data_IF_638814189011
#
_entry.id   IF_638814189011
#
_cell.length_a   1.000
_cell.length_b   1.000
_cell.length_c   1.000
_cell.angle_alpha   90.00
_cell.angle_beta   90.00
_cell.angle_gamma   90.00
#
_symmetry.space_group_name_H-M   'P 1'
#
loop_
_entity.id
_entity.type
_entity.pdbx_description
1 polymer ?
#
# COMPACT_ATOMS: atom_id res chain seq x y z
N UNK A 1 -4.86 -9.30 -13.41
CA UNK A 1 -5.68 -9.39 -11.94
C UNK A 1 -4.54 -8.81 -11.12
N UNK A 2 -4.55 -7.92 -10.13
CA UNK A 2 -3.96 -7.41 -8.88
C UNK A 2 -3.66 -8.91 -8.33
N UNK A 3 -2.29 -8.83 -7.74
CA UNK A 3 -1.81 -9.75 -6.69
C UNK A 3 -2.06 -9.09 -5.41
N UNK A 4 -2.40 -9.66 -4.09
CA UNK A 4 -2.42 -8.65 -3.01
C UNK A 4 -1.46 -9.69 -2.08
N UNK A 5 -0.45 -8.16 -1.33
CA UNK A 5 -0.03 -9.27 -0.55
C UNK A 5 -0.45 -9.04 1.08
N UNK A 6 -0.87 -9.62 1.51
CA UNK A 6 -1.24 -9.58 3.35
C UNK A 6 0.18 -9.97 4.60
N UNK A 7 0.34 -9.18 4.25
CA UNK A 7 1.58 -9.07 5.47
C UNK A 7 0.98 -9.54 6.91
N UNK A 8 1.07 -10.74 7.13
CA UNK A 8 0.33 -11.07 8.52
C UNK A 8 2.00 -11.40 9.52
N UNK A 9 2.82 -10.58 10.15
CA UNK A 9 3.66 -10.53 11.31
C UNK A 9 3.22 -11.57 12.66
N UNK A 10 3.12 -12.88 12.32
CA UNK A 10 3.42 -13.73 13.70
C UNK A 10 2.52 -14.91 13.16
N UNK A 11 3.55 -16.55 13.83
CA UNK A 11 2.72 -17.94 13.46
C UNK A 11 1.83 -18.25 14.46
N UNK A 12 2.04 -17.21 15.32
CA UNK A 12 0.97 -17.95 16.71
C UNK A 12 -0.24 -17.42 17.13
N UNK A 13 -0.64 -16.64 16.24
CA UNK A 13 -2.13 -16.48 16.46
C UNK A 13 -3.06 -17.62 16.80
N UNK A 14 -3.53 -17.94 17.53
CA UNK A 14 -4.94 -18.60 18.50
C UNK A 14 -5.02 -17.48 19.19
N UNK A 15 -6.30 -17.10 18.41
CA UNK A 15 -6.95 -16.06 19.41
C UNK A 15 -7.45 -16.29 21.04
N UNK A 16 -6.27 -16.29 21.37
CA UNK A 16 -6.67 -16.70 23.42
C UNK A 16 -5.82 -16.00 24.30
N UNK A 17 -5.46 -14.93 23.78
CA UNK A 17 -5.29 -13.99 24.75
C UNK A 17 -4.87 -12.48 23.66
N UNK A 18 -4.90 -11.30 24.40
CA UNK A 18 -4.48 -9.99 23.79
C UNK A 18 -3.39 -9.58 23.59
N UNK A 19 -3.05 -10.18 22.72
CA UNK A 19 -1.25 -10.08 22.20
C UNK A 19 -1.15 -8.51 22.38
N UNK A 20 -0.18 -7.79 23.12
CA UNK A 20 0.40 -6.72 23.23
C UNK A 20 0.76 -5.56 22.52
N UNK A 21 1.58 -6.18 21.13
CA UNK A 21 2.14 -5.91 20.49
C UNK A 21 1.73 -6.18 18.80
N UNK A 22 0.37 -6.48 18.80
CA UNK A 22 0.28 -7.20 17.19
C UNK A 22 -0.16 -5.53 16.21
N UNK A 23 0.83 -5.61 15.32
CA UNK A 23 0.64 -4.67 13.87
C UNK A 23 0.78 -5.00 13.10
N UNK A 24 -0.43 -4.51 11.84
CA UNK A 24 -0.45 -5.02 10.81
C UNK A 24 -0.08 -4.33 9.49
N UNK A 25 0.76 -3.98 9.01
CA UNK A 25 1.06 -3.63 7.59
C UNK A 25 0.27 -4.27 6.24
N UNK A 26 -0.67 -3.57 5.94
CA UNK A 26 -0.92 -4.26 4.89
C UNK A 26 -0.39 -3.13 3.29
N UNK A 27 -0.06 -4.26 2.32
CA UNK A 27 0.86 -3.67 1.48
C UNK A 27 0.08 -4.13 -0.31
N UNK A 28 -0.20 -2.85 -0.74
CA UNK A 28 -1.06 -3.67 -1.81
C UNK A 28 0.63 -3.07 -3.12
N UNK A 29 0.61 -4.55 -3.50
CA UNK A 29 1.93 -4.06 -4.37
C UNK A 29 1.46 -4.95 -5.92
N UNK A 30 0.89 -3.58 -7.16
CA UNK A 30 0.32 -4.20 -8.31
C UNK A 30 1.09 -5.26 -8.88
N UNK A 31 0.09 -5.93 -9.82
CA UNK A 31 0.52 -7.19 -10.03
C UNK A 31 1.60 -7.56 -11.33
N UNK A 32 2.16 -6.26 -11.84
CA UNK A 32 3.17 -5.67 -12.24
C UNK A 32 4.66 -6.26 -11.67
N UNK A 33 4.53 -6.14 -10.47
CA UNK A 33 5.76 -6.60 -9.56
C UNK A 33 5.58 -8.16 -10.43
N UNK A 34 4.74 -8.99 -10.54
CA UNK A 34 4.80 -10.51 -10.84
C UNK A 34 5.67 -10.45 -12.24
N UNK A 35 4.98 -9.36 -13.19
CA UNK A 35 5.15 -9.44 -14.37
C UNK A 35 6.71 -8.94 -14.66
N UNK A 36 7.32 -8.13 -13.76
CA UNK A 36 8.26 -8.13 -13.79
C UNK A 36 9.46 -9.18 -13.96
N UNK A 37 8.62 -10.85 -13.74
CA UNK A 37 9.62 -11.50 -13.61
C UNK A 37 9.16 -12.25 -14.61
N UNK A 38 8.88 -12.20 -15.65
CA UNK A 38 8.29 -12.84 -17.09
C UNK A 38 8.92 -12.27 -17.88
N UNK A 39 9.53 -11.05 -18.14
CA UNK A 39 10.62 -10.54 -19.22
C UNK A 39 11.12 -9.43 -19.51
N UNK A 40 12.20 -9.56 -19.87
CA UNK A 40 13.74 -8.22 -20.45
C UNK A 40 12.64 -7.01 -21.23
N UNK A 41 11.61 -7.38 -21.66
CA UNK A 41 11.01 -6.87 -23.04
C UNK A 41 10.78 -4.94 -22.43
N UNK A 42 10.15 -4.50 -21.37
CA UNK A 42 9.93 -3.65 -21.02
C UNK A 42 11.09 -2.53 -20.28
N UNK A 43 11.99 -3.41 -19.51
CA UNK A 43 12.76 -2.97 -19.17
C UNK A 43 14.16 -2.40 -19.79
N UNK A 44 14.37 -3.42 -20.93
CA UNK A 44 15.50 -2.84 -22.28
C UNK A 44 14.29 -1.69 -23.36
N UNK A 45 13.00 -1.86 -22.97
CA UNK A 45 12.68 -0.93 -24.36
C UNK A 45 12.41 0.37 -23.96
N UNK A 46 12.98 1.66 -24.52
CA UNK A 46 13.20 2.78 -24.10
C UNK A 46 12.24 3.41 -24.45
N UNK A 47 10.85 3.29 -24.68
CA UNK A 47 9.46 3.67 -24.51
C UNK A 47 9.05 3.66 -23.30
N UNK A 48 9.20 2.40 -22.74
CA UNK A 48 8.91 2.55 -21.45
C UNK A 48 10.19 2.86 -19.91
N UNK A 49 11.48 2.53 -20.46
CA UNK A 49 12.47 3.13 -19.64
C UNK A 49 13.74 3.65 -20.07
N UNK A 50 13.51 5.07 -19.92
CA UNK A 50 14.38 6.32 -20.40
C UNK A 50 15.52 5.91 -20.21
N UNK A 51 16.31 5.56 -19.24
CA UNK A 51 16.93 5.48 -18.20
C UNK A 51 17.80 3.75 -18.02
N UNK A 52 17.63 3.54 -19.14
CA UNK A 52 17.24 1.83 -19.33
C UNK A 52 19.01 1.45 -18.99
N UNK A 53 20.11 1.77 -19.22
CA UNK A 53 21.37 1.46 -18.65
C UNK A 53 21.48 1.20 -17.20
N UNK A 54 20.70 2.57 -16.55
CA UNK A 54 20.97 2.02 -15.32
C UNK A 54 19.91 1.71 -14.57
N UNK A 55 18.76 1.60 -15.44
CA UNK A 55 17.52 0.99 -14.24
C UNK A 55 18.08 -0.92 -14.43
N UNK A 56 18.34 -1.22 -15.56
CA UNK A 56 19.03 -2.43 -15.80
C UNK A 56 20.41 -2.83 -14.90
N UNK A 57 21.17 -1.95 -14.76
CA UNK A 57 22.08 -2.30 -13.82
C UNK A 57 21.69 -2.25 -12.14
N UNK A 58 20.54 -1.52 -12.07
CA UNK A 58 20.13 -1.43 -10.60
C UNK A 58 19.19 -2.87 -10.11
N UNK A 59 18.45 -3.12 -11.38
CA UNK A 59 17.56 -3.86 -10.78
C UNK A 59 17.29 -5.33 -11.77
N UNK A 60 18.51 -5.50 -13.19
CA UNK A 60 18.53 -6.77 -13.59
C UNK A 60 19.27 -7.84 -12.86
N UNK A 61 18.73 -8.99 -13.38
CA UNK A 61 19.91 -9.93 -13.21
C UNK A 61 18.93 -11.01 -14.11
N UNK A 62 19.74 -12.41 -14.62
CA UNK A 62 19.47 -13.17 -15.23
C UNK A 62 18.81 -14.69 -14.41
N UNK A 63 18.94 -14.32 -12.97
CA UNK A 63 18.27 -15.13 -12.03
C UNK A 63 17.25 -14.27 -11.61
N UNK A 64 16.22 -14.64 -11.48
CA UNK A 64 14.83 -14.21 -11.14
C UNK A 64 15.02 -13.94 -10.12
N UNK A 65 15.11 -14.79 -8.95
CA UNK A 65 15.12 -14.10 -7.39
C UNK A 65 16.41 -13.43 -6.86
N UNK A 66 17.38 -13.31 -7.40
CA UNK A 66 18.44 -11.74 -7.67
C UNK A 66 17.62 -10.49 -8.00
N UNK A 67 16.54 -11.20 -9.11
CA UNK A 67 16.03 -9.22 -9.55
C UNK A 67 15.06 -9.09 -8.40
N UNK A 68 13.95 -10.08 -7.87
CA UNK A 68 13.24 -9.80 -6.20
C UNK A 68 14.44 -9.09 -5.55
N UNK A 69 15.12 -9.53 -5.45
CA UNK A 69 16.09 -9.21 -3.77
C UNK A 69 16.94 -7.93 -4.04
N UNK A 70 16.88 -7.35 -5.55
CA UNK A 70 17.71 -6.30 -5.85
C UNK A 70 16.42 -5.08 -6.06
N UNK A 71 15.28 -5.70 -6.37
CA UNK A 71 14.34 -4.70 -6.20
C UNK A 71 13.59 -4.07 -4.91
N UNK A 72 13.51 -4.98 -4.30
CA UNK A 72 12.90 -5.35 -3.06
C UNK A 72 13.75 -6.00 -1.70
N UNK A 73 14.79 -5.62 -0.88
CA UNK A 73 15.74 -6.41 -0.57
C UNK A 73 15.42 -6.63 0.68
N UNK A 74 14.78 -5.90 1.20
CA UNK A 74 14.03 -5.85 2.81
C UNK A 74 12.63 -6.86 2.98
N UNK A 75 11.83 -6.92 1.60
CA UNK A 75 10.72 -7.40 1.88
C UNK A 75 11.24 -9.08 1.39
N UNK A 76 11.93 -9.20 0.40
CA UNK A 76 12.40 -10.84 0.00
C UNK A 76 13.23 -11.61 1.09
N UNK A 77 14.15 -10.51 2.05
CA UNK A 77 15.46 -11.04 2.81
C UNK A 77 14.74 -11.26 4.29
N UNK A 78 13.38 -10.50 4.71
CA UNK A 78 13.12 -10.03 5.74
C UNK A 78 11.27 -10.61 5.94
N UNK A 79 10.66 -9.97 5.16
CA UNK A 79 9.03 -10.03 5.21
C UNK A 79 8.60 -11.43 4.71
N UNK A 80 8.95 -12.22 3.92
CA UNK A 80 8.44 -13.03 2.91
C UNK A 80 8.88 -14.41 3.73
N UNK A 81 10.29 -13.93 4.70
CA UNK A 81 10.91 -15.08 5.40
C UNK A 81 10.12 -15.20 6.96
N UNK A 82 9.96 -14.07 7.31
CA UNK A 82 9.76 -13.94 8.78
C UNK A 82 8.09 -14.31 8.98
N UNK A 83 7.21 -13.44 8.26
CA UNK A 83 6.21 -13.48 7.93
C UNK A 83 5.34 -14.16 7.06
N UNK A 84 3.85 -13.95 6.77
CA UNK A 84 3.24 -14.64 5.69
C UNK A 84 2.95 -13.94 4.75
N UNK A 85 3.39 -14.55 3.29
CA UNK A 85 3.12 -14.30 2.43
C UNK A 85 1.96 -14.97 1.24
N UNK A 86 0.94 -14.26 1.38
CA UNK A 86 -0.26 -14.91 0.19
C UNK A 86 0.02 -14.30 -0.93
N UNK A 87 -0.63 -14.99 -1.99
CA UNK A 87 -0.27 -14.35 -3.66
C UNK A 87 0.67 -14.64 -3.93
N UNK A 88 1.94 -15.70 -3.94
CA UNK A 88 3.40 -16.08 -4.57
C UNK A 88 2.42 -17.40 -5.41
N UNK A 89 2.18 -17.26 -6.46
CA UNK A 89 2.31 -18.22 -7.53
C UNK A 89 3.33 -19.14 -7.68
N UNK A 90 4.62 -18.29 -7.53
CA UNK A 90 5.41 -19.54 -8.05
C UNK A 90 6.02 -20.86 -6.84
N UNK A 91 5.39 -20.64 -5.87
CA UNK A 91 4.75 -21.38 -4.39
C UNK A 91 3.49 -21.89 -4.57
N UNK A 92 3.14 -21.67 -4.79
CA UNK A 92 1.33 -22.29 -4.99
C UNK A 92 0.69 -21.83 -4.49
N UNK A 93 0.68 -19.97 -4.10
CA UNK A 93 -0.07 -19.35 -3.23
C UNK A 93 -0.95 -18.35 -4.15
N UNK A 94 -2.35 -18.49 -4.18
CA UNK A 94 -3.19 -17.51 -5.36
C UNK A 94 -4.21 -16.74 -4.27
N UNK A 95 -3.78 -15.57 -4.58
CA UNK A 95 -4.71 -14.83 -4.11
C UNK A 95 -5.45 -14.19 -5.02
N UNK A 96 -6.66 -13.97 -5.61
CA UNK A 96 -7.80 -13.33 -6.73
C UNK A 96 -9.09 -12.14 -5.87
N UNK A 97 -9.12 -11.59 -6.15
CA UNK A 97 -10.38 -10.60 -6.39
C UNK A 97 -11.56 -11.11 -7.24
N UNK A 98 -12.78 -11.31 -6.60
CA UNK A 98 -13.97 -12.12 -7.19
C UNK A 98 -14.82 -10.98 -8.19
N UNK A 99 -14.67 -9.85 -7.87
CA UNK A 99 -15.71 -8.75 -8.42
C UNK A 99 -15.51 -8.74 -9.98
N UNK A 100 -16.11 -8.39 -10.99
CA UNK A 100 -15.76 -8.62 -12.48
C UNK A 100 -15.26 -7.32 -12.75
N UNK A 101 -15.40 -6.21 -12.42
CA UNK A 101 -14.91 -4.31 -12.42
C UNK A 101 -13.35 -4.24 -12.30
N UNK A 102 -12.91 -3.99 -13.39
CA UNK A 102 -11.63 -3.35 -13.55
C UNK A 102 -11.07 -2.09 -13.27
N UNK A 103 -11.79 -2.02 -11.62
CA UNK A 103 -11.72 -0.89 -11.02
C UNK A 103 -10.74 -0.85 -9.67
N UNK A 104 -10.23 0.10 -9.08
CA UNK A 104 -9.47 0.19 -7.89
C UNK A 104 -10.31 0.39 -7.04
N UNK A 105 -11.19 1.09 -6.86
CA UNK A 105 -12.29 1.28 -5.72
C UNK A 105 -13.18 0.07 -5.43
N UNK A 106 -13.61 -0.53 -6.05
CA UNK A 106 -14.29 -2.12 -5.88
C UNK A 106 -12.72 -3.23 -5.52
N UNK A 107 -12.11 -3.43 -5.78
CA UNK A 107 -10.72 -4.05 -5.57
C UNK A 107 -10.64 -3.74 -4.08
N UNK A 108 -10.26 -2.73 -3.42
CA UNK A 108 -10.10 -2.37 -2.79
C UNK A 108 -10.98 -2.52 -1.79
N UNK A 109 -12.33 -2.29 -1.90
CA UNK A 109 -13.60 -2.78 -1.25
C UNK A 109 -13.69 -4.32 -0.85
N UNK A 110 -13.23 -4.95 -1.60
CA UNK A 110 -13.45 -6.28 -1.59
C UNK A 110 -12.38 -6.63 -0.81
N UNK A 111 -10.99 -5.91 -0.34
CA UNK A 111 -10.18 -6.62 0.51
C UNK A 111 -10.44 -6.26 1.76
N UNK A 112 -11.15 -4.74 1.86
CA UNK A 112 -11.18 -4.49 3.30
C UNK A 112 -12.81 -4.90 4.15
N UNK A 113 -13.45 -5.26 2.90
CA UNK A 113 -14.60 -5.69 3.16
C UNK A 113 -15.17 -7.16 3.23
N UNK A 114 -14.34 -8.47 2.47
CA UNK A 114 -14.13 -9.91 2.57
C UNK A 114 -14.95 -10.19 1.34
N UNK A 115 -16.05 -9.78 0.88
CA UNK A 115 -16.69 -9.77 -0.13
C UNK A 115 -17.01 -8.96 -1.20
N UNK A 116 -17.36 -8.93 -2.42
CA UNK A 116 -17.79 -8.64 -3.44
C UNK A 116 -19.16 -7.67 -3.52
N UNK A 117 -19.13 -6.32 -3.50
CA UNK A 117 -20.49 -5.40 -3.88
C UNK A 117 -20.50 -5.20 -5.07
N UNK A 118 -21.69 -5.31 -5.71
CA UNK A 118 -22.06 -5.18 -7.06
C UNK A 118 -22.38 -3.90 -6.98
N UNK A 119 -22.70 -3.22 -5.98
CA UNK A 119 -23.42 -1.66 -6.38
C UNK A 119 -21.70 -1.08 -6.62
N UNK A 120 -20.52 -1.58 -5.61
CA UNK A 120 -19.62 -0.71 -6.06
C UNK A 120 -18.99 -1.46 -7.33
N UNK A 121 -18.62 -0.49 -8.68
CA UNK A 121 -19.09 -0.91 -10.03
C UNK A 121 -17.71 0.10 -10.80
N UNK A 122 -16.80 1.14 -9.90
CA UNK A 122 -16.73 2.08 -10.58
C UNK A 122 -15.25 2.65 -9.31
N UNK A 123 -14.75 3.83 -9.52
CA UNK A 123 -14.09 4.56 -9.23
C UNK A 123 -14.79 5.93 -8.60
N UNK A 124 -16.03 5.94 -8.17
CA UNK A 124 -16.35 7.03 -7.89
C UNK A 124 -16.54 7.48 -6.75
N UNK A 125 -16.39 8.64 -6.47
CA UNK A 125 -16.60 9.34 -4.57
C UNK A 125 -17.68 8.95 -4.10
N UNK A 126 -17.73 7.74 -3.53
CA UNK A 126 -19.36 7.60 -2.79
C UNK A 126 -18.92 6.85 -1.45
N UNK A 127 -19.04 7.20 -0.27
CA UNK A 127 -19.10 6.52 0.81
C UNK A 127 -19.53 4.53 0.50
N UNK A 128 -18.36 3.92 1.37
CA UNK A 128 -18.76 2.55 0.80
C UNK A 128 -19.60 2.42 2.34
N UNK A 129 -21.27 1.97 1.87
CA UNK A 129 -22.31 1.30 2.94
C UNK A 129 -21.55 0.44 3.90
N UNK A 130 -20.55 -0.33 3.61
CA UNK A 130 -19.95 -1.58 4.03
C UNK A 130 -19.07 -1.32 5.22
N UNK A 131 -19.19 -2.42 5.76
CA UNK A 131 -18.47 -2.12 7.27
C UNK A 131 -17.01 -2.71 6.86
N UNK A 132 -15.81 -1.88 7.30
CA UNK A 132 -14.25 -2.70 6.96
C UNK A 132 -14.19 -3.56 7.59
N UNK A 133 -12.58 -4.20 7.53
CA UNK A 133 -11.75 -4.85 8.39
C UNK A 133 -11.75 -3.76 9.69
N UNK A 134 -10.81 -2.62 8.81
CA UNK A 134 -10.59 -1.48 10.16
C UNK A 134 -11.33 -1.18 11.15
N UNK A 135 -12.57 -0.89 10.58
CA UNK A 135 -13.87 -0.32 11.65
C UNK A 135 -14.19 -1.42 12.56
N UNK A 136 -14.18 -2.62 11.77
CA UNK A 136 -14.27 -4.10 12.77
C UNK A 136 -13.49 -4.20 13.44
N UNK A 137 -12.32 -4.05 13.53
CA UNK A 137 -11.68 -4.13 14.65
C UNK A 137 -10.91 -3.23 15.33
N UNK A 138 -11.11 -1.61 15.30
CA UNK A 138 -11.43 -0.81 15.65
C UNK A 138 -12.33 -0.84 16.77
N UNK A 139 -13.39 -1.68 16.48
CA UNK A 139 -14.15 -1.48 17.52
C UNK A 139 -14.30 -2.96 18.51
N UNK A 140 -13.31 -3.76 18.53
CA UNK A 140 -12.62 -4.75 19.34
C UNK A 140 -12.43 -4.34 20.58
N UNK A 141 -12.21 -4.96 22.06
CA UNK A 141 -11.82 -4.77 22.73
C UNK A 141 -10.64 -4.28 23.01
N UNK A 142 -10.19 -3.23 23.64
CA UNK A 142 -8.21 -2.84 23.10
C UNK A 142 -7.92 -2.09 21.95
N UNK A 143 -8.75 -1.68 20.94
CA UNK A 143 -8.82 -1.62 19.86
C UNK A 143 -9.11 0.03 19.50
N UNK A 144 -9.90 0.70 20.17
CA UNK A 144 -10.16 1.27 20.47
C UNK A 144 -9.18 2.49 20.59
N UNK A 145 -9.31 3.53 19.32
CA UNK A 145 -8.22 4.83 19.56
C UNK A 145 -6.70 4.36 19.39
N UNK A 146 -6.45 2.72 18.31
CA UNK A 146 -5.54 1.84 18.00
C UNK A 146 -5.56 1.67 16.84
N UNK A 147 -6.38 2.58 15.99
CA UNK A 147 -6.57 1.66 14.39
C UNK A 147 -6.04 3.43 13.30
N UNK A 148 -5.66 3.52 12.53
CA UNK A 148 -5.04 4.47 11.75
C UNK A 148 -4.92 3.82 10.18
N UNK A 149 -5.36 5.07 8.90
CA UNK A 149 -5.46 4.51 7.53
C UNK A 149 -4.69 5.97 7.19
N UNK A 150 -3.35 5.82 6.70
CA UNK A 150 -2.72 6.12 5.66
C UNK A 150 -2.90 6.33 4.05
N UNK A 151 -3.02 6.97 3.28
CA UNK A 151 -3.59 6.46 1.72
C UNK A 151 -3.25 7.50 0.95
N UNK A 152 -2.39 7.23 -0.74
CA UNK A 152 -2.07 7.99 -0.95
C UNK A 152 -2.76 8.68 -2.43
N UNK A 153 -4.00 7.72 -2.60
CA UNK A 153 -5.03 8.03 -3.46
C UNK A 153 -6.49 8.77 -2.62
N UNK A 154 -7.17 9.72 -3.06
CA UNK A 154 -8.14 10.52 -2.23
C UNK A 154 -9.47 9.86 -2.15
N UNK A 155 -9.31 8.68 -2.82
CA UNK A 155 -10.54 8.24 -3.20
C UNK A 155 -10.57 6.94 -1.78
N UNK A 156 -9.51 6.95 -0.89
CA UNK A 156 -10.24 6.26 0.01
C UNK A 156 -10.50 6.68 1.52
N UNK A 157 -10.74 7.79 1.61
CA UNK A 157 -11.69 8.38 1.98
C UNK A 157 -13.48 8.32 2.05
N UNK A 158 -13.72 7.57 0.83
CA UNK A 158 -14.78 6.74 0.11
C UNK A 158 -14.58 5.49 0.56
N UNK A 159 -13.29 4.90 0.28
CA UNK A 159 -13.25 3.02 0.44
C UNK A 159 -13.48 2.82 1.68
N UNK A 160 -12.77 3.95 2.57
CA UNK A 160 -12.86 3.60 3.89
C UNK A 160 -13.99 4.08 4.97
N UNK A 161 -14.87 4.66 4.35
CA UNK A 161 -15.92 5.68 4.91
C UNK A 161 -15.16 6.42 5.77
N UNK A 162 -14.25 7.41 5.41
CA UNK A 162 -13.99 8.42 6.59
C UNK A 162 -15.24 9.60 7.41
N UNK A 163 -16.06 9.33 7.02
CA UNK A 163 -17.25 10.06 7.80
C UNK A 163 -17.48 9.41 8.79
N UNK A 164 -17.59 7.92 8.52
CA UNK A 164 -18.63 7.24 9.27
C UNK A 164 -16.91 6.65 10.59
N UNK A 165 -15.76 6.75 9.71
CA UNK A 165 -14.68 6.10 10.44
C UNK A 165 -14.57 7.00 11.85
N UNK A 166 -14.29 6.15 13.34
CA UNK A 166 -13.81 6.57 14.31
C UNK A 166 -12.78 6.41 14.73
N UNK A 167 -11.52 6.47 13.65
CA UNK A 167 -10.36 6.49 13.70
C UNK A 167 -9.36 6.99 12.69
N UNK A 168 -8.73 7.36 12.47
CA UNK A 168 -7.61 8.67 11.59
C UNK A 168 -7.65 7.93 10.19
N UNK A 169 -8.35 8.59 9.14
CA UNK A 169 -8.03 8.64 7.72
C UNK A 169 -7.62 9.90 7.15
N UNK A 170 -5.77 9.44 6.43
CA UNK A 170 -5.87 10.65 5.67
C UNK A 170 -5.06 10.36 4.16
N UNK A 171 -5.56 10.87 3.92
CA UNK A 171 -5.40 10.40 2.06
C UNK A 171 -5.47 11.72 0.66
N UNK A 172 -4.57 11.28 0.14
CA UNK A 172 -4.61 12.23 -1.25
C UNK A 172 -4.02 13.45 -1.02
N UNK A 173 -4.05 14.72 -0.94
CA UNK A 173 -3.95 15.73 -0.95
C UNK A 173 -4.10 16.82 0.65
N UNK A 174 -4.84 15.62 1.50
CA UNK A 174 -5.23 15.99 2.53
C UNK A 174 -3.89 16.70 3.96
N UNK A 175 -4.38 17.57 4.49
CA UNK A 175 -3.26 18.11 5.67
C UNK A 175 -3.76 16.89 6.47
N UNK A 176 -2.61 16.51 7.30
CA UNK A 176 -2.51 15.71 8.41
C UNK A 176 -2.67 17.08 9.27
N UNK A 177 -3.93 16.62 10.34
CA UNK A 177 -4.22 17.37 11.26
C UNK A 177 -3.26 17.45 12.48
N UNK A 178 -3.77 18.89 13.07
CA UNK A 178 -2.89 18.84 14.06
C UNK A 178 -3.18 18.32 15.46
N UNK A 179 -4.41 17.16 15.71
CA UNK A 179 -4.29 16.95 16.62
C UNK A 179 -3.80 15.42 16.68
N UNK A 180 -3.14 14.83 15.50
CA UNK A 180 -2.35 13.78 15.32
C UNK A 180 -1.07 13.99 14.71
N UNK A 181 -1.02 15.14 14.28
CA UNK A 181 0.35 15.46 13.96
C UNK A 181 1.69 15.70 15.08
N UNK A 182 2.85 16.96 14.26
CA UNK A 182 3.53 17.15 15.08
C UNK A 182 4.34 18.19 14.38
N UNK A 183 5.60 18.85 14.40
CA UNK A 183 5.91 20.02 13.78
C UNK A 183 6.39 19.48 13.07
N UNK A 184 6.82 18.31 12.81
CA UNK A 184 7.44 17.85 11.37
C UNK A 184 5.94 17.16 10.36
N UNK A 185 5.25 16.69 11.27
CA UNK A 185 3.61 17.27 9.86
C UNK A 185 3.12 18.80 9.35
N UNK A 186 3.45 19.43 10.24
CA UNK A 186 3.20 20.57 9.51
C UNK A 186 4.30 21.26 8.25
N UNK A 187 5.58 21.08 8.73
CA UNK A 187 6.53 21.65 7.56
C UNK A 187 5.92 19.99 6.09
N UNK A 188 6.05 18.89 6.51
CA UNK A 188 5.85 18.35 5.37
C UNK A 188 3.78 19.01 4.89
N UNK A 189 3.13 19.16 6.06
CA UNK A 189 1.88 19.60 5.08
C UNK A 189 2.26 20.77 3.80
N UNK A 190 3.42 21.78 4.27
CA UNK A 190 3.49 22.84 3.71
C UNK A 190 4.52 21.98 2.42
N UNK A 191 4.68 21.62 2.19
CA UNK A 191 6.03 20.74 1.69
C UNK A 191 5.22 20.48 0.53
N UNK A 192 3.96 19.44 0.74
CA UNK A 192 2.98 18.34 -0.15
C UNK A 192 2.58 19.53 -1.48
N UNK A 193 2.42 20.62 -0.49
CA UNK A 193 1.27 21.99 -1.67
C UNK A 193 2.18 22.55 -2.48
N UNK A 194 3.88 22.20 -2.24
CA UNK A 194 4.21 23.10 -2.91
C UNK A 194 5.16 22.12 -3.65
N UNK A 195 5.11 21.06 -3.40
CA UNK A 195 5.50 20.50 -4.52
C UNK A 195 5.07 20.24 -5.23
N UNK A 196 5.59 20.21 -7.05
CA UNK A 196 3.99 19.99 -8.20
C UNK A 196 4.15 18.17 -8.00
N UNK A 197 2.78 18.24 -7.69
CA UNK A 197 2.97 16.49 -7.83
C UNK A 197 2.02 16.30 -9.48
N UNK A 198 2.14 15.23 -10.56
CA UNK A 198 1.99 15.00 -11.79
C UNK A 198 0.31 14.85 -11.77
N UNK A 199 0.10 14.18 -10.59
CA UNK A 199 -1.32 13.46 -10.67
C UNK A 199 -2.48 14.23 -9.91
N UNK A 200 -3.74 14.63 -10.14
CA UNK A 200 -4.50 15.78 -9.30
C UNK A 200 -5.22 14.84 -8.15
N UNK A 201 -5.19 13.64 -7.82
CA UNK A 201 -5.68 13.20 -6.44
C UNK A 201 -4.80 12.25 -5.57
N UNK A 202 -3.62 12.26 -6.24
CA UNK A 202 -2.88 10.99 -5.34
C UNK A 202 -1.19 12.33 -4.79
N UNK A 203 -1.22 11.95 -3.43
CA UNK A 203 0.27 12.63 -3.57
C UNK A 203 1.24 11.61 -3.47
N UNK A 204 2.64 12.01 -3.41
CA UNK A 204 4.01 11.03 -3.67
C UNK A 204 4.10 10.24 -2.00
N UNK A 205 4.15 8.93 -2.39
CA UNK A 205 4.35 8.09 -1.34
C UNK A 205 4.80 8.67 -0.10
N UNK A 206 5.81 9.04 -0.07
CA UNK A 206 7.30 9.67 0.68
C UNK A 206 6.24 10.44 1.48
N UNK A 207 5.05 11.21 1.27
CA UNK A 207 4.45 12.14 2.51
C UNK A 207 3.47 10.70 3.15
N UNK A 208 2.67 9.99 2.14
CA UNK A 208 1.81 9.01 3.40
C UNK A 208 3.05 8.47 4.30
N UNK A 209 3.99 7.77 3.96
CA UNK A 209 5.10 6.99 4.51
C UNK A 209 5.71 7.83 5.80
N UNK A 210 5.74 9.25 5.50
CA UNK A 210 5.86 10.05 6.99
C UNK A 210 5.07 10.25 7.72
N UNK A 211 3.54 10.48 7.19
CA UNK A 211 2.59 10.80 8.27
C UNK A 211 2.24 9.87 8.96
N UNK A 212 2.37 8.51 7.89
CA UNK A 212 2.34 7.26 8.79
C UNK A 212 3.00 6.73 9.72
N UNK A 213 5.02 7.10 9.51
CA UNK A 213 5.43 6.54 10.72
C UNK A 213 5.82 8.24 11.56
N UNK A 214 5.52 9.26 11.90
CA UNK A 214 4.99 9.98 12.70
C UNK A 214 3.94 9.22 13.97
N UNK A 215 2.59 9.28 13.05
CA UNK A 215 1.76 8.99 13.81
C UNK A 215 2.16 7.43 14.60
N UNK A 216 2.74 6.47 13.69
CA UNK A 216 3.03 5.02 14.50
C UNK A 216 3.91 5.41 15.73
N UNK A 217 5.01 6.61 15.76
CA UNK A 217 6.25 6.40 16.47
C UNK A 217 5.29 7.26 17.78
N UNK A 218 4.22 8.56 17.61
CA UNK A 218 3.69 9.05 18.63
C UNK A 218 2.44 8.70 19.13
N UNK A 219 1.75 7.57 18.34
CA UNK A 219 0.53 7.39 18.73
C UNK A 219 0.13 5.80 19.30
N UNK A 220 1.05 4.97 18.71
CA UNK A 220 1.58 3.80 18.50
C UNK A 220 0.18 2.64 18.43
N UNK A 221 -0.54 2.88 17.26
CA UNK A 221 -1.33 2.04 16.77
C UNK A 221 -0.97 0.52 17.08
N UNK A 222 -1.98 -0.38 17.26
CA UNK A 222 -2.09 -1.45 16.85
C UNK A 222 -2.11 -1.98 15.43
N UNK A 223 -3.43 -1.25 14.62
CA UNK A 223 -3.54 -1.35 13.45
C UNK A 223 -3.14 -0.24 12.31
N UNK A 224 -2.42 -0.20 11.83
CA UNK A 224 -1.60 0.50 10.94
C UNK A 224 -2.48 0.44 9.00
N UNK A 225 -3.34 1.07 8.85
CA UNK A 225 -3.30 0.84 7.12
C UNK A 225 -2.61 1.51 6.38
N UNK A 226 -1.48 1.08 5.67
CA UNK A 226 -0.83 2.40 4.51
C UNK A 226 -1.32 1.83 2.89
N UNK A 227 -1.35 2.51 2.40
CA UNK A 227 -1.87 2.30 0.73
C UNK A 227 -0.91 3.26 0.38
N UNK A 228 0.07 2.64 -0.51
CA UNK A 228 0.96 3.62 -1.74
C UNK A 228 0.01 3.75 -2.90
N UNK A 229 0.61 4.44 -3.88
CA UNK A 229 0.28 4.51 -4.97
C UNK A 229 0.79 5.30 -6.39
N UNK A 230 2.12 5.75 -5.93
CA UNK A 230 3.62 5.91 -7.44
C UNK A 230 3.38 4.87 -8.13
N UNK A 231 3.46 3.54 -7.57
CA UNK A 231 3.50 2.37 -8.88
C UNK A 231 2.47 2.23 -9.59
N UNK A 232 1.13 2.72 -9.08
CA UNK A 232 -0.31 2.32 -9.75
C UNK A 232 0.05 3.34 -11.13
N UNK A 233 0.45 4.69 -10.75
CA UNK A 233 0.52 5.59 -11.54
C UNK A 233 1.61 5.34 -12.53
N UNK A 234 2.80 5.17 -12.28
CA UNK A 234 3.87 5.04 -13.01
C UNK A 234 3.55 3.78 -14.12
N UNK A 235 2.34 3.38 -13.47
CA UNK A 235 2.46 2.20 -14.56
C UNK A 235 0.98 2.31 -15.72
N UNK A 236 0.07 3.34 -15.25
CA UNK A 236 -0.62 3.92 -16.09
C UNK A 236 -0.17 4.80 -16.80
N UNK A 237 0.59 5.69 -16.28
CA UNK A 237 2.06 6.56 -17.39
C UNK A 237 2.89 5.58 -18.74
N UNK A 238 2.46 4.14 -18.18
CA UNK A 238 3.80 3.45 -19.15
C UNK A 238 5.67 3.63 -18.63
N UNK A 239 5.63 4.11 -17.43
CA UNK A 239 7.17 5.28 -16.95
C UNK A 239 7.43 3.69 -16.51
N UNK A 240 7.70 2.51 -16.64
CA UNK A 240 9.02 1.43 -16.11
C UNK A 240 9.75 1.68 -15.08
N UNK A 241 10.41 2.32 -16.05
CA UNK A 241 11.72 2.78 -14.58
C UNK A 241 11.18 3.87 -13.62
N UNK A 242 10.41 4.56 -13.53
CA UNK A 242 9.82 5.11 -12.52
C UNK A 242 9.24 4.09 -11.58
N UNK A 243 8.38 3.17 -11.98
CA UNK A 243 6.94 2.00 -11.54
C UNK A 243 8.70 1.20 -10.58
N UNK A 244 9.76 0.65 -11.09
CA UNK A 244 10.70 -0.01 -10.46
C UNK A 244 10.81 1.13 -9.55
N UNK A 245 11.85 1.65 -9.42
CA UNK A 245 11.94 3.20 -8.39
C UNK A 245 11.50 2.83 -7.47
N UNK A 246 9.85 3.52 -7.74
CA UNK A 246 8.93 3.44 -6.33
C UNK A 246 9.04 2.80 -5.77
N UNK A 247 8.85 1.36 -6.54
CA UNK A 247 8.34 -0.61 -5.74
C UNK A 247 9.71 -0.39 -5.04
N UNK A 248 11.61 -0.13 -5.40
CA UNK A 248 12.17 0.27 -4.63
C UNK A 248 12.51 0.65 -3.46
N UNK A 249 11.73 2.09 -3.37
CA UNK A 249 11.42 3.60 -2.47
C UNK A 249 10.51 2.64 -1.28
N UNK A 250 9.35 1.67 -1.80
CA UNK A 250 8.63 1.63 -0.48
C UNK A 250 8.99 0.52 -0.14
N UNK A 251 10.10 -0.65 -0.22
CA UNK A 251 10.67 -1.72 0.43
C UNK A 251 11.70 -0.81 1.02
N UNK A 252 12.52 0.31 1.29
CA UNK A 252 12.70 1.17 2.40
C UNK A 252 11.97 2.31 3.22
N UNK A 253 11.11 2.08 2.83
CA UNK A 253 10.00 3.19 3.72
C UNK A 253 8.97 1.71 4.52
N UNK A 254 9.47 0.49 4.33
CA UNK A 254 8.65 -0.69 5.10
C UNK A 254 10.08 -1.01 5.81
N UNK A 255 11.29 -1.44 6.09
CA UNK A 255 12.61 -1.42 6.58
C UNK A 255 12.89 -0.50 7.75
N UNK A 256 12.27 0.54 8.02
CA UNK A 256 12.44 2.01 9.17
C UNK A 256 11.43 1.71 10.21
#
# INVERSE_FOLDING_TARGET
SPVWIKIMLDEHLTIKEPLPHLRFLALWIPYLLTQLLRGPTMIFNKDFTKDSAKVVNQFWDDDENQRRQKLMPFFWSTIANHGQLVGNVQKGSVVELKNPYWFSYPGYSEILVGYVDSTRNSNARENNPNITVLEYIHDQPGFGGKVAAFCSWDVFDYIINEERASFPVNSGMERFEESYGSQKAEILNELMFQIPVPWGSVRYDAFTYHYAFDYLKRNKPRLLYIAFDETDEYAHEGKYGQYLKAANALDGFIEN
#
